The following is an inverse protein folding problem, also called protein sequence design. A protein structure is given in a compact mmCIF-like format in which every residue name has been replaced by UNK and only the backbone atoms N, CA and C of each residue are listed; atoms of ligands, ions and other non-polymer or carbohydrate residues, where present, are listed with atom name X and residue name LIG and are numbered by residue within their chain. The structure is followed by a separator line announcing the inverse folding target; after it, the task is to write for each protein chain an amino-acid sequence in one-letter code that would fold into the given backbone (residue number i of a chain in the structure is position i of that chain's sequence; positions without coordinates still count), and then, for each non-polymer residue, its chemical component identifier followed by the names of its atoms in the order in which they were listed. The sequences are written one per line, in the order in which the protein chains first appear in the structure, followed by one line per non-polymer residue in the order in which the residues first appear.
data_IF_932124673830
#
_entry.id   IF_932124673830
#
_cell.length_a   1.000
_cell.length_b   1.000
_cell.length_c   1.000
_cell.angle_alpha   90.00
_cell.angle_beta   90.00
_cell.angle_gamma   90.00
#
_symmetry.space_group_name_H-M   'P 1'
#
loop_
_entity.id
_entity.type
_entity.pdbx_description
1 polymer ?
#
# COMPACT_ATOMS: atom_id res chain seq x y z
N UNK A 1 -15.88 32.25 -13.16
CA UNK A 1 -14.88 31.56 -11.73
C UNK A 1 -14.37 30.06 -11.61
N UNK A 2 -13.12 29.62 -11.45
CA UNK A 2 -12.71 28.32 -11.45
C UNK A 2 -12.69 28.01 -9.85
N UNK A 3 -13.78 26.92 -10.43
CA UNK A 3 -14.29 26.02 -8.91
C UNK A 3 -12.58 25.14 -8.62
N UNK A 4 -12.35 24.27 -9.81
CA UNK A 4 -11.38 23.00 -9.29
C UNK A 4 -10.58 23.20 -10.39
N UNK A 5 -9.17 22.69 -10.10
CA UNK A 5 -8.41 22.44 -10.61
C UNK A 5 -7.73 21.04 -10.67
N UNK A 6 -7.17 20.62 -11.75
CA UNK A 6 -6.97 18.99 -11.60
C UNK A 6 -5.81 19.05 -12.23
N UNK A 7 -4.58 18.06 -11.84
CA UNK A 7 -3.33 17.71 -12.82
C UNK A 7 -3.40 16.52 -12.30
N UNK A 8 -2.55 15.31 -13.42
CA UNK A 8 -2.46 14.15 -13.31
C UNK A 8 -0.84 13.97 -14.51
N UNK A 9 -0.30 13.28 -13.61
CA UNK A 9 1.57 13.12 -14.15
C UNK A 9 1.89 11.84 -13.68
N UNK A 10 2.83 11.35 -14.70
CA UNK A 10 3.19 10.01 -14.84
C UNK A 10 4.50 10.07 -15.46
N UNK A 11 5.42 9.95 -14.96
CA UNK A 11 6.89 9.47 -15.38
C UNK A 11 7.64 8.47 -15.40
N UNK A 12 7.73 7.75 -16.66
CA UNK A 12 8.34 6.19 -16.38
C UNK A 12 9.85 6.60 -16.83
N UNK A 13 10.66 6.43 -15.19
CA UNK A 13 11.68 6.94 -14.66
C UNK A 13 12.81 5.86 -15.46
N UNK A 14 12.07 4.44 -16.06
CA UNK A 14 12.64 3.17 -17.00
C UNK A 14 11.87 2.26 -16.91
N UNK A 15 12.29 1.01 -16.96
CA UNK A 15 11.29 -0.12 -17.45
C UNK A 15 10.87 -0.99 -16.80
N UNK A 16 11.17 -0.65 -15.04
CA UNK A 16 10.82 -1.25 -13.65
C UNK A 16 10.21 -0.14 -12.86
N UNK A 17 10.11 1.04 -13.04
CA UNK A 17 9.99 2.45 -11.97
C UNK A 17 9.10 3.11 -12.47
N UNK A 18 8.32 3.59 -12.07
CA UNK A 18 7.32 4.83 -12.49
C UNK A 18 7.25 5.58 -11.40
N UNK A 19 7.47 6.76 -11.38
CA UNK A 19 6.56 8.26 -10.75
C UNK A 19 5.32 8.59 -10.69
N UNK A 20 4.45 9.18 -10.25
CA UNK A 20 3.20 8.92 -10.86
C UNK A 20 2.69 10.33 -9.90
N UNK A 21 2.13 11.34 -9.98
CA UNK A 21 1.45 12.53 -9.34
C UNK A 21 -0.03 12.97 -9.59
N UNK A 22 -0.57 13.17 -8.49
CA UNK A 22 -2.29 13.26 -8.78
C UNK A 22 -2.43 14.75 -8.02
N UNK A 23 -3.35 15.58 -8.65
CA UNK A 23 -3.53 16.69 -7.88
C UNK A 23 -4.71 17.23 -8.00
N UNK A 24 -5.68 17.74 -6.78
CA UNK A 24 -6.92 18.41 -7.29
C UNK A 24 -7.44 19.63 -6.17
N UNK A 25 -7.06 20.74 -6.67
CA UNK A 25 -7.34 21.66 -5.81
C UNK A 25 -8.63 22.83 -6.27
N UNK A 26 -9.38 22.84 -4.73
CA UNK A 26 -10.61 23.82 -5.00
C UNK A 26 -10.09 24.90 -4.79
N UNK A 27 -10.45 25.90 -5.61
CA UNK A 27 -9.90 27.50 -5.74
C UNK A 27 -10.61 28.28 -4.58
N UNK A 28 -12.31 27.80 -3.81
CA UNK A 28 -12.81 28.61 -2.84
C UNK A 28 -11.97 28.21 -1.35
N UNK A 29 -12.62 29.00 -0.61
CA UNK A 29 -12.08 29.48 0.98
C UNK A 29 -12.49 28.26 1.88
N UNK A 30 -11.50 27.27 2.15
CA UNK A 30 -11.88 25.88 2.77
C UNK A 30 -12.01 24.58 1.57
N UNK A 31 -11.73 25.25 0.39
CA UNK A 31 -11.78 24.07 -0.77
C UNK A 31 -10.93 23.39 -0.42
N UNK A 32 -11.21 21.35 -1.04
CA UNK A 32 -10.43 20.50 -0.88
C UNK A 32 -9.31 20.92 -1.51
N UNK A 33 -8.46 20.09 -1.21
CA UNK A 33 -6.95 20.12 -1.86
C UNK A 33 -6.68 18.61 -1.38
N UNK A 34 -6.40 17.72 -2.81
CA UNK A 34 -6.02 16.64 -2.76
C UNK A 34 -4.82 16.27 -3.31
N UNK A 35 -4.28 15.43 -3.39
CA UNK A 35 -2.83 15.27 -3.98
C UNK A 35 -2.21 14.14 -3.57
N UNK A 36 -1.62 13.26 -4.79
CA UNK A 36 -0.71 12.13 -4.18
C UNK A 36 0.71 11.98 -4.79
N UNK A 37 1.52 11.67 -4.40
CA UNK A 37 2.96 11.50 -4.96
C UNK A 37 3.15 9.64 -4.71
N UNK A 38 3.42 8.88 -5.92
CA UNK A 38 3.22 7.67 -5.79
C UNK A 38 4.51 7.24 -6.51
N UNK A 39 5.65 6.46 -5.85
CA UNK A 39 6.83 5.51 -6.47
C UNK A 39 6.53 4.33 -6.18
N UNK A 40 6.46 3.36 -7.70
CA UNK A 40 6.52 1.98 -8.03
C UNK A 40 7.42 1.37 -8.92
N UNK A 41 7.93 0.35 -8.09
CA UNK A 41 8.88 -0.15 -8.39
C UNK A 41 8.79 -1.59 -9.05
N UNK A 42 9.12 -2.50 -9.75
CA UNK A 42 9.03 -4.14 -9.93
C UNK A 42 10.61 -4.18 -10.65
N UNK A 43 11.61 -4.72 -9.47
CA UNK A 43 12.97 -4.82 -10.34
C UNK A 43 12.86 -6.26 -9.99
N UNK A 44 12.53 -7.03 -11.06
CA UNK A 44 12.64 -8.54 -11.59
C UNK A 44 11.48 -9.33 -11.35
N UNK A 45 10.92 -10.64 -11.55
CA UNK A 45 9.60 -11.38 -10.80
C UNK A 45 10.24 -11.49 -9.41
N UNK A 46 11.04 -10.95 -8.81
CA UNK A 46 11.63 -10.77 -6.95
C UNK A 46 11.42 -10.11 -6.39
N UNK A 47 10.97 -8.68 -6.39
CA UNK A 47 10.93 -7.35 -5.38
C UNK A 47 9.88 -6.82 -6.17
N UNK A 48 8.76 -6.16 -5.15
CA UNK A 48 8.38 -5.18 -5.91
C UNK A 48 7.86 -3.93 -4.62
N UNK A 49 8.16 -2.78 -4.99
CA UNK A 49 8.28 -1.90 -3.73
C UNK A 49 7.37 -0.86 -4.20
N UNK A 50 6.57 -0.46 -3.22
CA UNK A 50 6.03 1.41 -3.59
C UNK A 50 6.00 1.88 -2.39
N UNK A 51 5.99 2.88 -2.65
CA UNK A 51 6.06 4.11 -1.79
C UNK A 51 4.89 4.64 -2.56
N UNK A 52 4.38 5.45 -1.71
CA UNK A 52 2.87 6.60 -1.84
C UNK A 52 2.88 7.62 -0.41
N UNK A 53 2.71 9.16 -0.93
CA UNK A 53 2.61 9.87 0.16
C UNK A 53 0.90 10.48 -0.68
N UNK A 54 0.29 10.70 0.17
CA UNK A 54 -1.44 11.43 -0.32
C UNK A 54 -1.38 12.50 1.03
N UNK A 55 -2.14 13.30 0.70
CA UNK A 55 -2.58 14.49 1.22
C UNK A 55 -3.88 14.51 0.95
N UNK A 56 -5.19 14.87 2.17
CA UNK A 56 -6.22 14.99 2.22
C UNK A 56 -6.39 15.81 2.97
N UNK A 57 -7.01 17.35 2.51
CA UNK A 57 -7.09 18.59 3.20
C UNK A 57 -8.70 19.09 2.61
N UNK A 58 -9.77 19.33 3.79
CA UNK A 58 -10.84 20.04 3.09
C UNK A 58 -11.72 20.45 4.28
N UNK A 59 -12.94 20.88 3.87
CA UNK A 59 -13.96 21.51 4.65
C UNK A 59 -14.24 20.15 6.09
N UNK A 60 -14.64 21.15 7.23
CA UNK A 60 -14.67 20.01 8.45
C UNK A 60 -13.78 20.21 9.26
N UNK A 61 -12.08 20.50 8.72
CA UNK A 61 -10.74 20.23 9.57
C UNK A 61 -10.12 19.06 9.23
N UNK A 62 -10.29 18.69 8.03
CA UNK A 62 -9.70 17.30 7.67
C UNK A 62 -8.68 17.83 7.02
N UNK A 63 -7.32 17.18 7.94
CA UNK A 63 -6.10 17.38 7.16
C UNK A 63 -5.09 16.38 7.69
N UNK A 64 -4.92 15.63 6.81
CA UNK A 64 -4.39 14.67 7.07
C UNK A 64 -3.31 14.43 5.75
N UNK A 65 -2.36 14.01 6.10
CA UNK A 65 -0.69 13.66 5.21
C UNK A 65 -0.01 12.41 5.76
N UNK A 66 0.06 11.27 4.47
CA UNK A 66 0.00 9.85 4.90
C UNK A 66 1.28 9.73 4.01
N UNK A 67 1.99 8.87 4.51
CA UNK A 67 3.23 8.28 3.81
C UNK A 67 3.03 6.46 4.21
N UNK A 68 2.94 5.95 2.64
CA UNK A 68 2.70 4.85 2.73
C UNK A 68 4.03 4.16 2.34
N UNK A 69 4.57 2.92 2.46
CA UNK A 69 5.67 2.02 1.70
C UNK A 69 5.47 0.67 2.08
N UNK A 70 5.47 -0.24 0.77
CA UNK A 70 5.31 -1.42 1.04
C UNK A 70 6.66 -2.03 -0.16
N UNK A 71 7.25 -3.11 0.44
CA UNK A 71 8.04 -3.77 0.10
C UNK A 71 7.76 -5.57 -0.23
N UNK A 72 7.28 -6.03 -1.02
CA UNK A 72 7.15 -7.41 -1.35
C UNK A 72 8.88 -7.96 -1.90
N UNK A 73 9.13 -9.77 -1.76
CA UNK A 73 10.31 -9.85 -1.81
C UNK A 73 9.99 -11.55 -2.05
N UNK A 74 10.22 -12.18 -2.75
CA UNK A 74 10.51 -13.66 -3.42
C UNK A 74 11.69 -14.20 -2.82
N UNK A 75 12.28 -14.68 -1.93
CA UNK A 75 13.42 -14.94 -1.45
C UNK A 75 13.64 -16.28 -2.62
N UNK A 76 12.54 -17.22 -2.55
CA UNK A 76 12.70 -18.46 -3.28
C UNK A 76 11.51 -18.74 -4.02
N UNK A 77 11.78 -19.82 -5.02
CA UNK A 77 10.43 -20.42 -5.73
C UNK A 77 9.57 -20.97 -4.44
N UNK A 78 9.47 -20.85 -2.96
CA UNK A 78 9.34 -21.70 -2.32
C UNK A 78 8.75 -20.65 -1.07
N UNK A 79 9.10 -19.36 -1.12
CA UNK A 79 9.24 -18.64 0.03
C UNK A 79 9.03 -16.54 -0.33
N UNK A 80 8.27 -15.82 -0.07
CA UNK A 80 7.93 -14.95 0.00
C UNK A 80 7.90 -13.79 1.27
N UNK A 81 8.14 -12.96 1.38
CA UNK A 81 7.45 -12.15 2.32
C UNK A 81 7.17 -10.58 1.80
N UNK A 82 6.44 -10.17 2.62
CA UNK A 82 5.71 -8.79 2.37
C UNK A 82 6.23 -8.17 3.97
N UNK A 83 6.45 -6.09 4.05
CA UNK A 83 6.29 -5.59 4.75
C UNK A 83 5.50 -4.23 4.08
N UNK A 84 4.80 -3.57 5.20
CA UNK A 84 4.25 -2.43 4.74
C UNK A 84 3.98 -1.72 5.95
N UNK A 85 4.24 -0.58 5.85
CA UNK A 85 4.58 0.66 7.01
C UNK A 85 3.29 1.80 6.23
N UNK A 86 2.25 2.55 7.27
CA UNK A 86 2.11 4.15 7.16
C UNK A 86 1.77 4.71 8.40
N UNK A 87 2.82 5.87 7.79
CA UNK A 87 3.40 6.74 8.84
C UNK A 87 2.05 8.18 8.61
N UNK A 88 1.64 8.46 9.79
CA UNK A 88 1.24 10.13 9.34
C UNK A 88 2.10 10.89 9.97
N UNK A 89 2.38 12.44 8.62
CA UNK A 89 3.56 13.25 8.66
C UNK A 89 2.77 14.38 9.31
N UNK A 90 1.58 14.35 9.09
CA UNK A 90 0.78 15.59 10.41
C UNK A 90 0.75 15.40 11.81
N UNK A 91 0.28 14.16 11.76
CA UNK A 91 0.03 14.00 13.36
C UNK A 91 1.55 13.41 14.40
N UNK A 92 2.91 13.52 13.10
CA UNK A 92 3.87 12.47 13.18
C UNK A 92 3.64 10.84 14.40
N UNK A 93 2.86 10.14 13.53
CA UNK A 93 2.80 9.07 14.65
C UNK A 93 2.50 7.66 13.41
N UNK A 94 3.29 6.62 13.70
CA UNK A 94 3.03 5.70 12.93
C UNK A 94 1.60 5.13 12.93
N UNK A 95 0.61 4.98 12.00
CA UNK A 95 -0.94 4.78 11.44
C UNK A 95 -0.80 2.70 11.71
N UNK A 96 0.32 2.58 11.10
CA UNK A 96 0.05 1.01 11.29
C UNK A 96 1.51 0.07 10.55
N UNK A 97 1.77 -0.93 10.72
CA UNK A 97 2.51 -1.77 10.23
C UNK A 97 1.99 -3.12 9.82
N UNK A 98 2.59 -4.02 8.61
CA UNK A 98 1.97 -5.05 8.61
C UNK A 98 3.26 -5.76 8.22
N UNK A 99 3.91 -7.31 8.64
CA UNK A 99 4.75 -8.00 8.17
C UNK A 99 3.86 -9.30 7.66
N UNK A 100 4.66 -10.00 6.89
CA UNK A 100 3.54 -11.34 5.94
C UNK A 100 4.83 -12.58 5.68
N UNK A 101 4.84 -13.81 5.95
CA UNK A 101 5.75 -14.57 5.34
C UNK A 101 4.98 -16.05 5.12
N UNK A 102 4.90 -15.87 3.77
CA UNK A 102 4.24 -16.69 2.73
C UNK A 102 5.13 -17.83 2.11
N UNK A 103 4.85 -19.46 2.15
CA UNK A 103 5.30 -20.51 2.13
C UNK A 103 4.25 -21.15 0.82
N UNK A 104 4.92 -20.98 -0.76
CA UNK A 104 4.42 -21.84 -1.27
C UNK A 104 4.56 -23.34 -1.58
N UNK A 105 3.85 -24.02 -0.60
CA UNK A 105 3.90 -25.40 -1.17
C UNK A 105 3.29 -26.40 -2.29
N UNK A 106 3.75 -27.44 -2.71
CA UNK A 106 3.14 -28.30 -3.48
C UNK A 106 1.31 -28.17 -3.30
N UNK A 107 0.89 -28.47 -2.43
CA UNK A 107 -0.64 -28.74 -2.04
C UNK A 107 -1.04 -27.60 -1.43
N UNK A 108 -0.44 -26.72 -0.65
CA UNK A 108 -0.74 -25.47 0.03
C UNK A 108 0.02 -24.51 0.17
N UNK A 109 -1.05 -23.32 0.14
CA UNK A 109 0.22 -22.15 0.55
C UNK A 109 -0.36 -21.30 1.99
N UNK A 110 0.77 -21.15 2.79
CA UNK A 110 0.93 -20.81 3.74
C UNK A 110 0.85 -19.81 4.38
N UNK A 111 0.39 -19.08 4.99
CA UNK A 111 1.09 -17.56 4.99
C UNK A 111 0.55 -16.75 7.19
N UNK A 112 2.02 -16.31 7.41
CA UNK A 112 1.64 -16.16 8.66
C UNK A 112 2.04 -14.48 8.45
N UNK A 113 0.93 -13.76 8.94
CA UNK A 113 0.76 -12.19 8.50
C UNK A 113 0.93 -12.19 10.04
N UNK A 114 1.49 -10.86 10.76
CA UNK A 114 1.26 -9.75 11.85
C UNK A 114 1.01 -8.45 11.80
N UNK A 115 0.05 -8.03 12.08
CA UNK A 115 -0.26 -6.59 12.19
C UNK A 115 -0.08 -5.70 13.29
N UNK A 116 0.21 -4.48 13.31
CA UNK A 116 0.17 -3.54 14.32
C UNK A 116 -0.50 -2.26 13.76
N UNK A 117 -1.80 -1.60 14.80
CA UNK A 117 -2.35 -0.61 14.01
C UNK A 117 -2.24 0.16 15.71
N UNK A 118 -1.49 1.23 15.73
CA UNK A 118 -1.18 2.13 16.88
C UNK A 118 -2.28 2.90 17.04
N UNK A 119 -3.27 3.54 16.08
CA UNK A 119 -4.22 4.52 16.62
C UNK A 119 -5.49 3.71 17.08
N UNK A 120 -5.12 2.39 16.86
CA UNK A 120 -5.97 1.44 18.07
C UNK A 120 -5.58 1.00 19.49
N UNK A 121 -4.31 0.58 18.91
CA UNK A 121 -2.91 0.41 19.78
C UNK A 121 -2.92 -1.30 19.58
N UNK A 122 -4.16 -1.98 18.60
CA UNK A 122 -4.24 -3.35 18.21
C UNK A 122 -2.82 -4.06 17.38
N UNK A 123 -2.17 -5.16 18.53
CA UNK A 123 -1.38 -6.17 17.36
C UNK A 123 -2.08 -7.18 16.92
N UNK A 124 -1.59 -8.26 15.76
CA UNK A 124 -3.13 -9.33 15.66
C UNK A 124 -1.80 -10.16 14.49
N UNK A 125 -1.99 -11.12 14.90
CA UNK A 125 -1.32 -12.49 14.19
C UNK A 125 -2.23 -13.40 13.46
N UNK A 126 -1.97 -13.66 11.96
CA UNK A 126 -2.94 -14.31 11.48
C UNK A 126 -2.22 -15.71 10.93
N UNK A 127 -2.82 -16.96 10.53
CA UNK A 127 -2.47 -18.39 10.08
C UNK A 127 -3.63 -18.16 8.62
N UNK A 128 -2.97 -17.81 7.66
CA UNK A 128 -3.97 -19.03 6.75
C UNK A 128 -2.97 -19.95 5.81
N UNK A 129 -4.12 -21.14 4.95
CA UNK A 129 -3.62 -22.00 5.01
C UNK A 129 -4.62 -22.22 3.74
N UNK A 130 -4.24 -22.44 2.43
CA UNK A 130 -5.12 -22.07 1.40
C UNK A 130 -4.49 -23.46 0.40
N UNK A 131 -5.70 -24.60 0.34
CA UNK A 131 -5.15 -25.46 -0.50
C UNK A 131 -4.60 -25.19 -1.87
N UNK A 132 -4.04 -25.89 -2.44
CA UNK A 132 -3.66 -25.91 -4.16
C UNK A 132 -4.34 -26.64 -4.98
N UNK A 133 -5.53 -26.49 -4.91
CA UNK A 133 -5.96 -28.08 -6.21
C UNK A 133 -6.13 -27.49 -7.50
N UNK A 134 -4.29 -28.23 -7.90
CA UNK A 134 -4.06 -27.56 -9.38
C UNK A 134 -3.90 -26.79 -9.95
N UNK A 135 -3.52 -26.46 -11.36
CA UNK A 135 -3.27 -24.77 -11.82
C UNK A 135 -4.45 -24.40 -12.67
N UNK A 136 -5.14 -24.08 -11.51
CA UNK A 136 -6.32 -23.27 -12.58
C UNK A 136 -5.70 -21.78 -12.15
N UNK A 137 -4.77 -21.10 -13.11
CA UNK A 137 -4.48 -19.89 -14.05
C UNK A 137 -4.63 -18.77 -13.28
N UNK A 138 -4.76 -18.53 -11.62
CA UNK A 138 -4.57 -17.67 -11.02
C UNK A 138 -3.68 -17.59 -10.02
N UNK A 139 -2.63 -17.09 -10.46
CA UNK A 139 -0.84 -16.49 -9.49
C UNK A 139 -1.22 -16.15 -8.18
N UNK A 140 -0.59 -16.25 -7.22
CA UNK A 140 -0.48 -15.72 -6.00
C UNK A 140 -1.20 -13.87 -6.30
N UNK A 141 -2.84 -14.32 -5.82
CA UNK A 141 -3.47 -12.88 -5.31
C UNK A 141 -3.32 -12.20 -4.67
N UNK A 142 -2.70 -11.00 -4.82
CA UNK A 142 -2.00 -9.91 -3.64
C UNK A 142 -2.72 -10.20 -2.33
N UNK A 143 -2.15 -10.77 -1.74
CA UNK A 143 -2.51 -10.99 -0.14
C UNK A 143 -2.30 -9.75 0.58
N UNK A 144 -1.91 -8.85 0.36
CA UNK A 144 -1.89 -7.93 1.35
C UNK A 144 -2.95 -6.49 1.22
N UNK A 145 -3.85 -7.46 0.18
CA UNK A 145 -5.35 -6.48 0.30
C UNK A 145 -6.27 -7.51 1.79
N UNK A 146 -5.93 -8.79 2.43
CA UNK A 146 -6.66 -9.04 3.04
C UNK A 146 -6.49 -8.66 4.45
N UNK A 147 -5.26 -7.84 4.35
CA UNK A 147 -4.63 -7.48 5.47
C UNK A 147 -4.65 -5.46 5.69
N UNK A 148 -5.08 -5.45 4.78
CA UNK A 148 -5.75 -3.67 4.56
C UNK A 148 -6.92 -3.45 5.03
N UNK A 149 -7.46 -3.69 6.25
CA UNK A 149 -8.67 -3.29 6.92
C UNK A 149 -8.46 -2.55 8.07
N UNK A 150 -7.85 -1.49 7.82
CA UNK A 150 -7.68 -0.23 8.29
C UNK A 150 -7.25 1.29 7.36
N UNK A 151 -7.93 1.85 6.83
CA UNK A 151 -7.87 3.14 5.67
C UNK A 151 -8.81 3.28 4.44
N UNK A 152 -10.17 2.72 4.91
CA UNK A 152 -11.19 3.68 4.17
C UNK A 152 -11.66 5.15 5.38
#
# INVERSE_FOLDING_TARGET
DFGLLGGHYQWFLGDRTTLAANAYYDLFDGGQQLWDVSLTSQRTNRLALNVAMQQIKGGGGLDSQILSAGLNYVMSQKWSAGISTAYDLGENVNRGQTLSLTRTGADFLMSLGMTYNQSTGNAGIGLTIMPRFGNFGAGPSDFSSLFSGAGQ
#
